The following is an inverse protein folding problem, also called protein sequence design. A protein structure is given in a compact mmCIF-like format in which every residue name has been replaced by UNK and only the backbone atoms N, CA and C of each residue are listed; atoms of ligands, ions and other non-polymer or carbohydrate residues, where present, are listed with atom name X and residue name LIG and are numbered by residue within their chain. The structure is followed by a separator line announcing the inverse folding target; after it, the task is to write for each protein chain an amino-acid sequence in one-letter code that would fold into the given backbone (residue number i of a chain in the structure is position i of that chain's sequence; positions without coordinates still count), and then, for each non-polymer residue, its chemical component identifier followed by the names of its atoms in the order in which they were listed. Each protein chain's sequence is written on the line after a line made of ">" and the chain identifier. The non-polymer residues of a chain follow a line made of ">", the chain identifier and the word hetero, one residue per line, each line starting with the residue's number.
data_IF_248806023447
#
_entry.id   IF_248806023447
#
_cell.length_a   1.000
_cell.length_b   1.000
_cell.length_c   1.000
_cell.angle_alpha   90.00
_cell.angle_beta   90.00
_cell.angle_gamma   90.00
#
_symmetry.space_group_name_H-M   'P 1'
#
loop_
_entity.id
_entity.type
_entity.pdbx_description
1 polymer ?
#
# COMPACT_ATOMS: atom_id res chain seq x y z
N UNK A 1 -4.58 6.34 -20.78
CA UNK A 1 -3.81 6.82 -19.52
C UNK A 1 -3.50 6.09 -18.90
N UNK A 2 -2.46 6.43 -18.02
CA UNK A 2 -2.05 5.09 -17.36
C UNK A 2 -2.54 5.11 -16.01
N UNK A 3 -3.29 3.95 -15.46
CA UNK A 3 -4.18 3.70 -14.20
C UNK A 3 -2.74 3.94 -13.17
N UNK A 4 -3.37 5.33 -12.13
CA UNK A 4 -2.78 5.06 -10.70
C UNK A 4 -3.49 5.32 -9.96
N UNK A 5 -3.25 4.80 -8.47
CA UNK A 5 -3.87 5.80 -7.34
C UNK A 5 -3.67 6.70 -6.92
N UNK A 6 -5.15 7.09 -6.65
CA UNK A 6 -5.35 8.56 -6.05
C UNK A 6 -5.41 8.25 -4.28
N UNK A 7 -6.33 7.93 -3.73
CA UNK A 7 -6.19 7.77 -2.43
C UNK A 7 -6.95 6.48 -1.65
N UNK A 8 -5.96 6.07 -0.87
CA UNK A 8 -6.49 5.62 0.25
C UNK A 8 -7.18 5.32 0.98
N UNK A 9 -8.77 4.60 1.41
CA UNK A 9 -9.79 5.05 2.54
C UNK A 9 -8.71 4.20 3.65
N UNK A 10 -8.45 4.65 4.88
CA UNK A 10 -8.12 3.87 5.89
C UNK A 10 -8.71 4.39 7.28
N UNK A 11 -9.30 2.89 7.79
CA UNK A 11 -10.46 3.45 9.24
C UNK A 11 -9.55 3.38 10.20
N UNK A 12 -8.33 4.06 10.53
CA UNK A 12 -7.31 4.55 11.36
C UNK A 12 -7.96 5.96 11.93
N UNK A 13 -7.74 6.18 13.14
CA UNK A 13 -7.92 7.74 13.62
C UNK A 13 -6.63 8.68 13.33
N UNK A 14 -6.70 9.74 12.96
CA UNK A 14 -5.66 10.82 12.46
C UNK A 14 -4.92 10.99 13.57
N UNK A 15 -5.13 10.90 14.59
CA UNK A 15 -3.94 10.88 15.79
C UNK A 15 -3.02 9.66 16.06
N UNK A 16 -3.50 8.35 15.41
CA UNK A 16 -2.72 7.13 15.53
C UNK A 16 -0.88 7.55 14.68
N UNK A 17 -1.62 8.44 13.56
CA UNK A 17 -0.66 8.11 12.38
C UNK A 17 0.43 9.75 12.73
N UNK A 18 -0.36 10.67 13.09
CA UNK A 18 0.31 11.82 13.54
C UNK A 18 1.50 10.85 14.91
N UNK A 19 1.24 10.57 15.90
CA UNK A 19 1.99 9.92 16.51
C UNK A 19 3.34 9.03 15.87
N UNK A 20 2.87 8.14 14.59
CA UNK A 20 3.55 7.47 14.08
C UNK A 20 5.51 8.07 13.48
N UNK A 21 4.95 9.69 13.32
CA UNK A 21 5.74 10.69 12.72
C UNK A 21 4.83 11.05 11.23
N UNK A 22 3.83 10.55 10.99
CA UNK A 22 3.24 11.40 9.62
C UNK A 22 2.52 12.57 9.67
N UNK A 23 2.62 13.41 8.70
CA UNK A 23 1.38 14.39 8.82
C UNK A 23 0.67 14.81 8.35
N UNK A 24 -0.43 14.62 9.01
CA UNK A 24 -1.92 14.80 8.70
C UNK A 24 -1.97 15.61 8.97
N UNK A 25 -2.81 16.45 7.56
CA UNK A 25 -3.92 17.79 7.39
C UNK A 25 -4.56 18.09 8.56
N UNK A 26 -5.36 19.37 7.98
CA UNK A 26 -6.55 19.79 9.07
C UNK A 26 -7.65 18.46 9.03
N UNK A 27 -8.06 18.12 7.59
CA UNK A 27 -8.75 16.97 6.81
C UNK A 27 -8.74 16.13 6.96
N UNK A 28 -7.83 15.63 7.90
CA UNK A 28 -7.49 13.97 8.36
C UNK A 28 -6.91 13.36 6.84
N UNK A 29 -6.09 13.93 6.28
CA UNK A 29 -5.21 13.34 4.82
C UNK A 29 -4.20 13.60 5.33
N UNK A 30 -3.36 12.74 5.03
CA UNK A 30 -2.29 12.04 5.26
C UNK A 30 -1.23 12.45 3.69
N UNK A 31 -0.26 12.61 3.40
CA UNK A 31 0.06 12.73 1.77
C UNK A 31 0.93 12.40 1.61
N UNK A 32 1.18 11.20 1.13
CA UNK A 32 2.44 10.70 0.60
C UNK A 32 3.14 9.94 -0.68
N UNK A 33 3.84 11.06 -1.21
CA UNK A 33 3.96 11.13 -2.35
C UNK A 33 2.96 11.65 -3.28
N UNK A 34 2.14 11.33 -4.39
CA UNK A 34 1.50 11.85 -4.99
C UNK A 34 0.05 10.96 -4.44
N UNK A 35 0.15 10.56 -3.58
CA UNK A 35 -1.23 9.70 -3.08
C UNK A 35 -2.09 10.00 -1.84
N UNK A 36 -2.92 10.59 -1.57
CA UNK A 36 -3.83 10.77 -0.23
C UNK A 36 -3.91 9.57 0.53
N UNK A 37 -3.90 9.57 1.57
CA UNK A 37 -4.36 8.85 2.57
C UNK A 37 -5.34 9.06 3.57
N UNK A 38 -7.10 8.96 2.98
CA UNK A 38 -7.85 9.41 4.04
C UNK A 38 -8.15 9.00 5.11
N UNK A 39 -8.07 9.31 6.31
CA UNK A 39 -7.74 8.38 7.89
C UNK A 39 -9.49 8.86 8.35
N UNK A 40 -10.26 7.79 7.93
CA UNK A 40 -11.74 7.99 7.99
C UNK A 40 -12.09 7.51 9.51
N UNK A 41 -11.14 7.28 10.44
CA UNK A 41 -11.66 6.81 12.04
C UNK A 41 -12.69 7.38 12.35
N UNK A 42 -13.34 6.55 12.73
CA UNK A 42 -14.72 6.37 13.54
C UNK A 42 -15.75 6.01 12.56
N UNK A 43 -15.60 5.66 11.52
CA UNK A 43 -16.14 4.78 10.60
C UNK A 43 -16.34 3.34 10.81
N UNK A 44 -17.27 1.80 11.08
CA UNK A 44 -16.50 1.16 11.31
C UNK A 44 -15.68 0.36 9.96
N UNK A 45 -14.79 -0.25 11.27
CA UNK A 45 -13.90 -1.28 9.67
C UNK A 45 -12.57 -1.11 10.55
N UNK A 46 -11.54 -1.40 9.99
CA UNK A 46 -10.10 -1.27 10.46
C UNK A 46 -9.67 -1.91 9.05
N UNK A 47 -8.18 -1.18 8.93
CA UNK A 47 -7.66 -1.37 7.53
C UNK A 47 -7.76 -0.69 6.68
N UNK A 48 -6.83 -0.85 5.60
CA UNK A 48 -7.52 -0.04 4.03
C UNK A 48 -8.84 -0.90 3.63
N UNK A 49 -9.91 0.29 3.73
CA UNK A 49 -11.55 -0.26 3.52
C UNK A 49 -11.77 0.16 2.31
N UNK A 50 -11.19 0.49 1.18
CA UNK A 50 -10.92 0.77 -0.14
C UNK A 50 -9.82 2.15 -1.13
N UNK A 51 -10.35 2.38 -2.00
CA UNK A 51 -9.74 3.46 -2.37
C UNK A 51 -10.17 4.11 -4.05
N UNK A 52 -9.67 4.91 -4.20
CA UNK A 52 -9.73 5.96 -5.84
C UNK A 52 -9.15 5.26 -6.48
N UNK A 53 -9.42 5.13 -8.16
CA UNK A 53 -8.41 5.44 -8.91
C UNK A 53 -8.32 6.42 -10.04
N UNK A 54 -7.17 6.52 -10.44
CA UNK A 54 -7.16 7.43 -11.92
C UNK A 54 -6.86 7.00 -13.15
N UNK A 55 -7.29 7.43 -14.22
CA UNK A 55 -6.72 6.91 -15.79
C UNK A 55 -7.93 5.40 -16.45
N UNK A 56 -8.58 5.18 -15.45
CA UNK A 56 -9.94 3.98 -15.44
C UNK A 56 -9.93 4.71 -16.57
N UNK A 57 -10.45 3.34 -17.60
CA UNK A 57 -11.61 3.37 -18.43
C UNK A 57 -12.80 4.10 -18.26
N UNK A 58 -14.17 4.70 -18.91
CA UNK A 58 -15.41 4.73 -18.72
C UNK A 58 -15.97 4.37 -18.94
N UNK A 59 -15.99 2.59 -19.55
CA UNK A 59 -16.94 2.15 -20.54
C UNK A 59 -17.20 1.19 -19.01
N UNK A 60 -17.02 1.01 -18.11
CA UNK A 60 -18.27 0.00 -16.83
C UNK A 60 -18.41 1.23 -15.45
N UNK A 61 -19.61 1.02 -14.80
CA UNK A 61 -19.50 1.44 -13.51
C UNK A 61 -18.03 0.47 -12.84
N UNK A 62 -17.55 1.36 -11.92
CA UNK A 62 -16.58 1.28 -11.16
C UNK A 62 -16.72 1.62 -9.31
N UNK A 63 -17.85 0.20 -8.98
CA UNK A 63 -17.69 0.38 -7.65
C UNK A 63 -16.80 -0.30 -6.57
N UNK A 64 -16.37 -1.70 -7.60
CA UNK A 64 -16.11 -2.45 -7.16
C UNK A 64 -14.38 -3.11 -7.67
N UNK A 65 -13.48 -3.70 -7.20
CA UNK A 65 -12.57 -4.11 -7.68
C UNK A 65 -12.48 -5.75 -6.60
N UNK A 66 -13.09 -6.54 -7.15
CA UNK A 66 -12.84 -8.05 -6.50
C UNK A 66 -12.77 -7.80 -5.13
N UNK A 67 -14.01 -7.30 -4.92
CA UNK A 67 -14.61 -7.31 -3.47
C UNK A 67 -14.05 -5.79 -2.99
N UNK A 68 -13.32 -5.29 -3.41
CA UNK A 68 -12.33 -3.75 -2.61
C UNK A 68 -13.43 -2.96 -3.39
N UNK A 69 -14.18 -2.24 -2.33
CA UNK A 69 -14.38 -0.46 -2.73
C UNK A 69 -13.41 0.21 -3.75
N UNK A 70 -14.30 0.42 -4.85
CA UNK A 70 -13.16 1.45 -6.00
C UNK A 70 -13.84 2.13 -6.21
N UNK A 71 -13.67 3.54 -6.49
CA UNK A 71 -14.04 4.85 -7.16
C UNK A 71 -13.15 5.11 -7.99
N UNK A 72 -13.89 5.84 -8.94
CA UNK A 72 -13.08 7.09 -10.14
C UNK A 72 -12.76 8.04 -9.43
N UNK A 73 -11.08 9.14 -9.66
CA UNK A 73 -10.72 10.07 -9.13
C UNK A 73 -10.09 10.67 -10.88
N UNK A 74 -10.67 11.70 -10.76
CA UNK A 74 -10.27 13.17 -11.65
C UNK A 74 -8.93 14.08 -10.97
N UNK A 75 -9.64 14.11 -9.98
CA UNK A 75 -8.48 14.52 -8.98
C UNK A 75 -6.85 14.35 -9.69
N UNK A 76 -6.04 15.59 -9.45
CA UNK A 76 -4.72 15.76 -9.49
C UNK A 76 -3.80 15.03 -8.82
N UNK A 77 -2.47 14.90 -8.81
CA UNK A 77 -1.56 14.42 -8.00
C UNK A 77 -1.43 14.90 -6.48
N UNK A 78 -1.28 14.58 -5.81
CA UNK A 78 -1.46 15.39 -4.31
C UNK A 78 0.03 16.43 -4.60
N UNK A 79 -0.21 17.21 -3.71
CA UNK A 79 1.36 18.05 -3.14
C UNK A 79 1.90 17.15 -2.15
N UNK A 80 3.30 16.77 -2.35
CA UNK A 80 4.23 16.01 -1.10
C UNK A 80 4.12 16.93 -0.40
N UNK A 81 4.03 16.22 1.12
CA UNK A 81 4.28 16.66 2.63
C UNK A 81 5.25 16.15 2.82
N UNK A 82 6.13 16.59 4.26
CA UNK A 82 7.56 15.98 4.60
C UNK A 82 7.01 15.46 6.13
N UNK A 83 7.44 14.54 6.42
CA UNK A 83 6.98 13.44 6.92
C UNK A 83 8.11 13.38 8.62
N UNK A 84 8.03 13.62 9.56
CA UNK A 84 8.90 13.75 10.79
C UNK A 84 9.67 12.28 10.79
N UNK A 85 8.65 10.92 10.47
CA UNK A 85 9.33 9.65 10.67
C UNK A 85 10.14 9.51 8.92
N UNK A 86 11.08 10.86 8.10
CA UNK A 86 11.81 10.64 7.12
C UNK A 86 10.86 9.93 5.84
N UNK A 87 9.85 9.22 5.63
CA UNK A 87 8.78 8.26 5.03
C UNK A 87 8.39 9.56 3.08
N UNK A 88 8.66 9.40 2.28
CA UNK A 88 8.78 10.15 0.95
C UNK A 88 7.73 10.00 0.16
N UNK A 89 7.87 8.45 -0.31
CA UNK A 89 6.90 7.80 -1.10
C UNK A 89 6.29 6.47 -0.98
N UNK A 90 5.36 6.14 -1.46
CA UNK A 90 4.47 4.36 -1.26
C UNK A 90 5.81 3.74 -2.21
N UNK A 91 6.20 2.56 -1.28
CA UNK A 91 6.13 1.47 -2.32
C UNK A 91 6.07 0.68 -3.31
N UNK A 92 4.95 -0.20 -2.17
CA UNK A 92 4.12 -0.54 -2.56
C UNK A 92 2.92 -1.07 -1.57
N UNK A 93 1.41 -1.45 -2.41
CA UNK A 93 0.35 -1.56 -1.57
C UNK A 93 0.49 -3.16 -2.04
N UNK A 94 0.19 -3.77 -0.58
CA UNK A 94 -0.24 -5.36 -0.81
C UNK A 94 -1.77 -5.69 -0.82
N UNK A 95 -2.25 -6.34 -1.83
CA UNK A 95 -3.43 -6.74 -1.84
C UNK A 95 -3.82 -8.35 -1.63
N UNK A 96 -4.27 -8.74 -0.51
CA UNK A 96 -4.14 -10.22 -0.63
C UNK A 96 -5.95 -10.80 -1.24
N UNK A 97 -5.61 -12.10 -2.24
CA UNK A 97 -6.13 -12.63 -3.31
C UNK A 97 -6.86 -13.98 -2.55
N UNK A 98 -8.25 -14.43 -2.52
CA UNK A 98 -8.30 -15.52 -2.35
C UNK A 98 -8.43 -16.30 -3.89
N UNK A 99 -8.44 -15.77 -5.13
CA UNK A 99 -8.53 -16.33 -6.19
C UNK A 99 -7.83 -14.99 -6.98
N UNK A 100 -6.38 -15.60 -7.41
CA UNK A 100 -5.47 -14.78 -8.07
C UNK A 100 -5.60 -14.48 -9.63
N UNK A 101 -6.52 -15.49 -10.31
CA UNK A 101 -6.88 -15.42 -11.69
C UNK A 101 -8.24 -14.36 -11.26
N UNK A 102 -9.27 -14.53 -10.77
CA UNK A 102 -10.03 -13.39 -10.48
C UNK A 102 -9.66 -11.95 -10.72
N UNK A 103 -8.97 -11.81 -9.84
CA UNK A 103 -7.95 -10.23 -9.04
C UNK A 103 -7.69 -10.19 -10.52
N UNK A 104 -6.56 -10.92 -11.19
CA UNK A 104 -5.86 -10.49 -12.66
C UNK A 104 -6.64 -10.00 -13.67
N UNK A 105 -8.22 -10.85 -13.60
CA UNK A 105 -9.02 -10.22 -14.54
C UNK A 105 -9.41 -9.36 -14.30
N UNK A 106 -9.94 -9.02 -13.15
CA UNK A 106 -10.77 -7.78 -12.91
C UNK A 106 -9.34 -6.10 -12.93
N UNK A 107 -7.78 -6.73 -12.69
CA UNK A 107 -7.34 -5.50 -12.82
C UNK A 107 -7.37 -5.49 -14.01
N UNK A 108 -6.96 -6.53 -14.88
CA UNK A 108 -6.81 -6.53 -16.85
C UNK A 108 -8.04 -5.82 -17.24
N UNK A 109 -9.68 -6.18 -16.72
CA UNK A 109 -10.12 -4.66 -16.89
C UNK A 109 -10.28 -3.50 -17.04
N UNK A 110 -9.41 -2.71 -15.94
CA UNK A 110 -9.14 -1.54 -15.91
C UNK A 110 -7.98 -1.25 -16.47
N UNK A 111 -7.14 -1.93 -17.54
CA UNK A 111 -5.99 -1.82 -18.16
C UNK A 111 -4.76 -1.87 -18.02
N UNK A 112 -4.85 -2.51 -16.31
CA UNK A 112 -3.55 -2.98 -15.23
C UNK A 112 -3.31 -4.47 -15.64
N UNK A 113 -1.79 -4.61 -16.37
CA UNK A 113 -1.51 -5.25 -17.02
C UNK A 113 -0.17 -5.90 -15.86
N UNK A 114 0.01 -6.97 -15.79
CA UNK A 114 1.01 -8.04 -14.63
C UNK A 114 2.42 -7.54 -15.38
N UNK A 115 3.26 -7.02 -14.53
CA UNK A 115 4.80 -6.89 -14.70
C UNK A 115 5.73 -7.82 -14.21
N UNK A 116 5.45 -8.70 -13.14
CA UNK A 116 5.76 -10.07 -13.16
C UNK A 116 5.41 -10.88 -12.15
N UNK A 117 5.53 -12.28 -11.54
CA UNK A 117 4.95 -12.84 -10.88
C UNK A 117 6.37 -13.68 -10.21
N UNK A 118 6.20 -13.79 -9.13
CA UNK A 118 7.05 -15.21 -8.46
C UNK A 118 6.26 -15.85 -7.13
N UNK A 119 6.96 -17.00 -7.35
CA UNK A 119 6.34 -18.14 -6.11
C UNK A 119 7.31 -17.92 -4.61
N UNK A 120 6.87 -18.18 -3.81
CA UNK A 120 7.40 -18.02 -2.68
C UNK A 120 7.08 -18.42 -1.31
N UNK A 121 7.46 -18.47 0.27
CA UNK A 121 6.71 -18.66 1.23
C UNK A 121 6.61 -18.10 2.41
N UNK A 122 5.30 -17.89 2.99
CA UNK A 122 4.95 -17.22 4.14
C UNK A 122 4.12 -18.14 4.84
N UNK A 123 5.07 -17.93 6.10
CA UNK A 123 4.66 -18.77 7.47
C UNK A 123 4.46 -20.27 7.24
N UNK A 124 5.37 -20.57 6.30
CA UNK A 124 5.67 -22.13 6.21
C UNK A 124 4.62 -22.60 4.95
N UNK A 125 3.80 -21.43 4.41
CA UNK A 125 3.06 -22.00 3.40
C UNK A 125 3.21 -20.76 1.60
N UNK A 126 2.76 -21.94 1.01
CA UNK A 126 3.32 -21.62 -0.62
C UNK A 126 2.24 -20.34 -1.08
N UNK A 127 3.00 -19.43 -1.29
CA UNK A 127 2.69 -17.95 -2.26
C UNK A 127 2.88 -18.12 -3.30
N UNK A 128 2.02 -17.60 -3.92
CA UNK A 128 2.13 -16.26 -5.44
C UNK A 128 2.10 -14.64 -5.00
N UNK A 129 3.21 -14.07 -5.52
CA UNK A 129 3.60 -12.63 -5.79
C UNK A 129 3.17 -11.99 -7.23
N UNK A 130 2.17 -11.29 -7.46
CA UNK A 130 1.85 -10.95 -8.95
C UNK A 130 2.32 -9.56 -8.76
N UNK A 131 3.29 -8.96 -9.64
CA UNK A 131 3.45 -7.25 -9.41
C UNK A 131 2.61 -6.75 -10.41
N UNK A 132 2.32 -5.56 -10.40
CA UNK A 132 1.73 -4.48 -10.94
C UNK A 132 1.90 -2.96 -10.72
N UNK A 133 1.79 -2.12 -11.77
CA UNK A 133 2.37 -0.76 -11.41
C UNK A 133 0.80 0.29 -11.98
N UNK A 134 0.93 0.79 -10.76
CA UNK A 134 -0.25 1.76 -10.78
C UNK A 134 -0.21 3.26 -10.52
N UNK A 135 0.63 4.13 -11.77
CA UNK A 135 1.65 5.16 -11.20
C UNK A 135 2.93 4.49 -10.79
N UNK A 136 2.93 5.76 -9.73
CA UNK A 136 3.85 5.76 -8.75
C UNK A 136 4.20 4.02 -8.05
N UNK A 137 3.07 3.48 -7.66
CA UNK A 137 2.69 2.63 -6.91
C UNK A 137 3.19 1.23 -7.28
N UNK A 138 3.99 0.23 -6.49
CA UNK A 138 3.13 -1.07 -6.82
C UNK A 138 2.50 -1.36 -6.33
N UNK A 139 1.28 -2.16 -7.04
CA UNK A 139 0.43 -2.75 -6.32
C UNK A 139 0.83 -4.61 -6.40
N UNK A 140 0.96 -5.03 -4.97
CA UNK A 140 1.27 -6.24 -5.02
C UNK A 140 0.07 -7.61 -4.74
N UNK A 141 -0.23 -8.09 -5.42
CA UNK A 141 -1.05 -9.07 -4.99
C UNK A 141 -0.48 -10.22 -4.70
N UNK A 142 -1.32 -11.05 -3.66
CA UNK A 142 -0.83 -12.17 -3.17
C UNK A 142 -1.62 -13.08 -2.75
N UNK A 143 -1.80 -14.44 -3.24
CA UNK A 143 -2.30 -15.32 -3.24
C UNK A 143 -1.92 -16.57 -2.57
N UNK A 144 -2.94 -17.17 -2.48
CA UNK A 144 -2.41 -19.10 -2.69
C UNK A 144 -1.93 -19.47 -4.23
N UNK A 145 -0.75 -19.79 -4.78
CA UNK A 145 -0.83 -21.09 -6.32
C UNK A 145 -1.53 -22.00 -6.37
N UNK A 146 -2.32 -22.40 -5.20
CA UNK A 146 -3.23 -24.02 -5.24
C UNK A 146 -4.56 -23.63 -5.08
N UNK A 147 -5.07 -23.95 -5.03
CA UNK A 147 -6.94 -24.17 -5.39
C UNK A 147 -7.26 -22.85 -4.96
N UNK A 148 -8.32 -22.21 -5.78
CA UNK A 148 -8.97 -20.90 -6.05
C UNK A 148 -9.51 -20.92 -4.15
N UNK A 149 -9.76 -19.83 -3.31
CA UNK A 149 -10.53 -19.66 -1.88
C UNK A 149 -11.93 -18.77 -2.48
N UNK A 150 -12.61 -19.11 -1.17
CA UNK A 150 -13.66 -17.94 -1.99
C UNK A 150 -13.57 -16.61 -0.86
N UNK A 151 -14.44 -15.76 -1.08
CA UNK A 151 -14.28 -14.36 -0.67
C UNK A 151 -13.87 -13.49 -1.29
N UNK A 152 -13.71 -12.28 -0.79
CA UNK A 152 -13.42 -10.77 -1.36
C UNK A 152 -11.87 -10.63 -1.38
N UNK A 153 -11.33 -9.98 -2.50
CA UNK A 153 -9.70 -9.51 -2.08
C UNK A 153 -9.92 -8.26 -1.03
N UNK A 154 -8.64 -8.03 -0.98
CA UNK A 154 -8.43 -6.85 0.47
C UNK A 154 -7.05 -6.26 0.72
N UNK A 155 -7.15 -5.42 0.97
CA UNK A 155 -6.06 -4.34 0.66
C UNK A 155 -5.34 -4.24 2.25
N UNK A 156 -4.12 -5.11 2.27
CA UNK A 156 -4.06 -5.42 3.66
C UNK A 156 -2.51 -4.63 4.05
N UNK A 157 -1.61 -3.96 3.46
CA UNK A 157 -0.67 -2.80 3.98
C UNK A 157 0.33 -2.37 2.88
N UNK A 158 0.96 -1.05 3.96
CA UNK A 158 1.60 -0.61 2.76
C UNK A 158 3.03 -0.23 3.21
N UNK A 159 3.82 -0.36 2.14
CA UNK A 159 5.41 -0.23 2.36
C UNK A 159 5.88 1.17 1.81
N UNK A 160 6.18 2.05 2.64
CA UNK A 160 6.96 3.41 2.42
C UNK A 160 8.07 3.29 1.98
N UNK A 161 8.50 4.10 1.35
CA UNK A 161 10.08 4.69 0.90
C UNK A 161 10.69 5.78 1.95
N UNK A 162 11.76 5.39 2.53
CA UNK A 162 12.24 6.78 3.68
C UNK A 162 13.53 7.24 2.92
N UNK A 163 13.51 8.04 3.32
CA UNK A 163 15.03 9.04 3.05
C UNK A 163 15.96 8.02 3.57
N UNK A 164 16.13 8.09 4.68
CA UNK A 164 17.23 7.39 5.40
C UNK A 164 16.34 6.25 6.42
N UNK A 165 16.88 5.08 6.49
CA UNK A 165 16.55 4.42 6.58
C UNK A 165 16.54 3.97 8.03
N UNK A 166 17.79 4.34 8.28
CA UNK A 166 18.56 4.48 9.68
C UNK A 166 18.06 5.33 10.50
N UNK A 167 17.90 6.45 10.23
CA UNK A 167 17.40 7.70 10.48
C UNK A 167 15.98 7.28 11.13
N UNK A 168 15.22 6.71 10.39
CA UNK A 168 14.12 6.98 10.74
C UNK A 168 13.82 5.11 11.42
N UNK A 169 14.60 4.34 11.67
CA UNK A 169 14.63 3.54 12.31
C UNK A 169 14.77 4.07 13.94
N UNK A 170 15.66 5.08 14.37
CA UNK A 170 16.31 5.48 15.31
C UNK A 170 15.60 6.34 16.21
N UNK A 171 14.51 7.29 15.04
CA UNK A 171 13.23 7.77 15.03
C UNK A 171 12.56 7.27 16.26
N UNK A 172 12.00 5.85 15.39
CA UNK A 172 11.00 4.82 15.85
C UNK A 172 11.30 4.17 17.48
N UNK A 173 12.97 3.92 17.09
CA UNK A 173 13.20 3.42 18.40
C UNK A 173 12.62 1.87 18.55
N UNK A 174 12.44 1.24 19.09
CA UNK A 174 12.28 0.09 19.83
C UNK A 174 10.51 -0.54 19.18
N UNK A 175 9.96 0.38 18.09
CA UNK A 175 8.42 0.63 18.11
C UNK A 175 8.96 0.09 16.17
N UNK A 176 9.82 -0.44 16.14
CA UNK A 176 10.43 -1.10 14.50
C UNK A 176 10.66 -2.78 14.86
N UNK A 177 10.99 -3.24 14.31
CA UNK A 177 11.86 -4.49 13.98
C UNK A 177 13.26 -4.33 13.68
N UNK A 178 14.26 -4.55 13.97
CA UNK A 178 15.75 -4.84 13.64
C UNK A 178 15.55 -4.40 11.97
N UNK A 179 16.16 -3.69 11.47
CA UNK A 179 16.76 -3.01 9.80
C UNK A 179 17.42 -4.36 9.61
N UNK A 180 16.73 -4.84 8.10
CA UNK A 180 17.64 -5.80 7.39
C UNK A 180 17.44 -4.91 6.07
N UNK A 181 18.02 -6.62 5.39
CA UNK A 181 18.68 -6.72 4.23
C UNK A 181 17.20 -6.84 3.19
N UNK A 182 16.83 -5.86 2.51
CA UNK A 182 14.85 -6.19 1.86
C UNK A 182 15.53 -7.44 1.02
N UNK A 183 14.81 -8.18 0.40
CA UNK A 183 14.47 -9.02 -0.64
C UNK A 183 15.13 -8.62 -2.10
N UNK A 184 14.72 -7.13 -2.45
CA UNK A 184 15.69 -6.27 -3.57
C UNK A 184 16.74 -5.85 -3.10
N UNK A 185 18.00 -6.45 -4.18
CA UNK A 185 19.57 -5.96 -3.76
C UNK A 185 19.87 -4.86 -3.57
N UNK A 186 19.93 -4.62 -2.14
CA UNK A 186 20.68 -3.79 -1.52
C UNK A 186 19.99 -2.71 -0.81
N UNK A 187 18.68 -2.62 -0.85
CA UNK A 187 17.95 -2.23 -0.16
C UNK A 187 17.73 -3.18 1.08
N UNK A 188 17.21 -1.86 1.91
CA UNK A 188 16.83 -2.29 3.80
C UNK A 188 15.68 -1.93 4.05
N UNK A 189 15.01 -2.72 4.77
CA UNK A 189 13.96 -2.62 5.44
C UNK A 189 13.53 -3.04 6.94
N UNK A 190 12.60 -2.33 7.30
CA UNK A 190 12.24 -2.40 8.95
C UNK A 190 10.43 -2.48 8.68
N UNK A 191 9.95 -3.37 9.66
CA UNK A 191 8.69 -3.48 9.92
C UNK A 191 8.10 -2.53 11.37
N UNK A 192 7.21 -1.98 11.28
CA UNK A 192 6.63 -0.63 12.12
C UNK A 192 5.59 -2.06 13.06
N UNK A 193 5.88 -1.75 14.49
CA UNK A 193 5.00 -2.18 15.33
C UNK A 193 4.15 -1.05 14.99
N UNK A 194 2.55 -1.31 14.28
CA UNK A 194 1.67 -0.58 13.97
C UNK A 194 0.65 -0.24 14.81
N UNK A 195 0.36 -0.95 15.54
CA UNK A 195 -0.17 -1.43 16.40
C UNK A 195 -0.60 -0.66 17.97
N UNK A 196 1.03 -0.60 18.23
CA UNK A 196 1.48 -0.02 18.84
C UNK A 196 1.30 1.56 19.35
N UNK A 197 1.30 1.87 17.86
CA UNK A 197 0.71 3.78 17.63
C UNK A 197 -0.73 4.00 17.50
N UNK A 198 -1.48 2.14 17.83
CA UNK A 198 -2.94 2.93 17.08
C UNK A 198 -3.29 2.21 15.61
N UNK A 199 -2.44 2.38 14.67
CA UNK A 199 -2.97 2.10 13.65
C UNK A 199 -3.19 0.49 13.66
N UNK A 200 -4.30 0.55 12.57
CA UNK A 200 -4.50 -1.21 12.02
C UNK A 200 -3.81 -1.35 10.58
N UNK A 201 -3.24 -0.29 9.84
CA UNK A 201 -2.42 -0.74 8.44
C UNK A 201 -1.17 -1.26 8.89
N UNK A 202 -1.27 -2.30 8.21
CA UNK A 202 0.34 -3.22 8.51
C UNK A 202 1.31 -2.67 7.58
N UNK A 203 2.86 -2.02 8.62
CA UNK A 203 3.20 -1.13 7.56
C UNK A 203 4.96 -1.44 7.66
N UNK A 204 5.00 -0.99 6.59
CA UNK A 204 6.62 -1.07 6.62
C UNK A 204 7.61 0.21 5.86
N UNK A 205 8.63 0.02 6.02
CA UNK A 205 9.51 0.86 5.72
C UNK A 205 11.13 0.41 5.18
N UNK A 206 11.02 0.95 3.35
CA UNK A 206 12.36 0.55 2.99
C UNK A 206 13.29 1.73 2.39
N UNK A 207 14.62 1.33 2.04
CA UNK A 207 15.53 2.91 1.60
C UNK A 207 15.16 2.81 0.38
N UNK A 208 15.27 3.97 -0.01
CA UNK A 208 15.23 4.00 -1.44
C UNK A 208 15.52 3.25 -2.61
N UNK A 209 15.27 3.26 -4.06
CA UNK A 209 15.76 2.30 -4.98
C UNK A 209 17.10 3.15 -4.73
N UNK A 210 18.17 1.83 -5.29
CA UNK A 210 19.43 2.12 -5.37
C UNK A 210 19.04 2.46 -7.02
N UNK A 211 19.40 3.88 -7.22
CA UNK A 211 19.49 4.24 -8.78
C UNK A 211 20.82 3.33 -9.35
N UNK A 212 20.68 2.18 -10.25
CA UNK A 212 22.17 2.22 -10.83
C UNK A 212 22.94 3.18 -11.20
N UNK A 213 24.11 3.61 -11.15
CA UNK A 213 25.08 4.62 -11.70
C UNK A 213 25.40 4.00 -13.03
#
# INVERSE_FOLDING_TARGET
>A
MTVSIDALEVADPPDAWDRAGFTVDSDAVCRVGGVRIHLIGGVSGTGIVGWSLRGVPPHEPLDDLDGIPTTRSDAGPAATATHTNGVTSIDHVVLLSPDLNRTVESLRALGVHRRRERDGELGGHPIRQIFFRLGEVILEVVGSPGTPGDGPSSLWGITYTVADIDATAAFLGDRTAPVKDAVQPGRRITTLRHHDFGMSVRTALISPPILSA
#
